data_IF_709031894589
#
_entry.id   IF_709031894589
#
_cell.length_a   1.000
_cell.length_b   1.000
_cell.length_c   1.000
_cell.angle_alpha   90.00
_cell.angle_beta   90.00
_cell.angle_gamma   90.00
#
_symmetry.space_group_name_H-M   'P 1'
#
loop_
_entity.id
_entity.type
_entity.pdbx_description
1 polymer ?
#
# COMPACT_ATOMS: atom_id res chain seq x y z
N UNK A 1 -12.34 -13.37 -8.55
CA UNK A 1 -11.06 -13.60 -7.51
C UNK A 1 -10.03 -14.57 -8.49
N UNK A 2 -8.77 -13.98 -8.09
CA UNK A 2 -7.59 -14.83 -8.59
C UNK A 2 -7.71 -16.04 -8.36
N UNK A 3 -7.63 -17.22 -8.84
CA UNK A 3 -7.28 -18.61 -8.21
C UNK A 3 -5.58 -18.14 -7.46
N UNK A 4 -5.92 -19.14 -5.85
CA UNK A 4 -4.61 -18.68 -5.23
C UNK A 4 -3.61 -19.66 -5.88
N UNK A 5 -3.57 -20.52 -6.48
CA UNK A 5 -2.41 -21.12 -7.58
C UNK A 5 -1.62 -20.39 -8.57
N UNK A 6 -2.79 -19.42 -8.99
CA UNK A 6 -1.87 -18.61 -10.01
C UNK A 6 -0.76 -17.01 -9.62
N UNK A 7 0.20 -17.47 -9.45
CA UNK A 7 1.31 -16.29 -8.27
C UNK A 7 1.20 -15.35 -9.78
N UNK A 8 1.69 -15.67 -11.12
CA UNK A 8 1.98 -14.68 -11.74
C UNK A 8 1.25 -14.32 -13.23
N UNK A 9 0.50 -12.60 -13.32
CA UNK A 9 -0.08 -12.40 -14.37
C UNK A 9 0.23 -13.10 -15.50
N UNK A 10 1.37 -13.22 -15.92
CA UNK A 10 2.07 -13.77 -17.00
C UNK A 10 2.74 -14.76 -17.45
N UNK A 11 2.39 -15.58 -18.18
CA UNK A 11 3.01 -16.68 -18.63
C UNK A 11 4.32 -16.89 -18.58
N UNK A 12 5.19 -16.10 -19.56
CA UNK A 12 6.34 -15.21 -19.41
C UNK A 12 6.30 -14.10 -18.67
N UNK A 13 8.05 -14.17 -18.48
CA UNK A 13 8.33 -13.09 -17.03
C UNK A 13 7.49 -13.27 -15.68
N UNK A 14 8.47 -13.66 -14.41
CA UNK A 14 8.51 -14.21 -13.40
C UNK A 14 8.50 -12.88 -12.17
N UNK A 15 8.61 -11.49 -12.22
CA UNK A 15 8.96 -10.43 -11.92
C UNK A 15 7.71 -9.92 -11.10
N UNK A 16 6.51 -10.25 -11.89
CA UNK A 16 5.13 -9.68 -11.58
C UNK A 16 4.86 -10.90 -10.17
N UNK A 17 3.98 -10.27 -9.86
CA UNK A 17 3.26 -11.31 -9.05
C UNK A 17 1.69 -10.93 -8.33
N UNK A 18 1.03 -11.66 -8.38
CA UNK A 18 0.03 -11.01 -7.74
C UNK A 18 -0.14 -11.50 -6.37
N UNK A 19 0.12 -10.16 -6.07
CA UNK A 19 0.78 -9.87 -3.69
C UNK A 19 -0.30 -11.02 -3.26
N UNK A 20 -1.70 -10.82 -3.21
CA UNK A 20 -2.52 -11.45 -2.86
C UNK A 20 -2.38 -13.07 -2.20
N UNK A 21 -1.51 -14.04 -3.08
CA UNK A 21 -1.43 -15.06 -2.88
C UNK A 21 0.01 -15.71 -3.16
N UNK A 22 1.05 -14.41 -2.42
CA UNK A 22 2.68 -14.45 -2.14
C UNK A 22 2.62 -13.96 -0.83
N UNK A 23 1.77 -13.61 -0.14
CA UNK A 23 1.84 -13.11 1.53
C UNK A 23 0.68 -14.27 2.15
N UNK A 24 1.50 -14.27 3.31
CA UNK A 24 0.79 -15.36 4.45
C UNK A 24 0.61 -14.73 5.80
N UNK A 25 1.30 -13.73 6.09
CA UNK A 25 1.08 -12.95 6.83
C UNK A 25 -0.72 -12.46 7.79
N UNK A 26 -0.70 -12.57 8.27
CA UNK A 26 -2.05 -12.69 8.71
C UNK A 26 -2.88 -11.08 9.07
N UNK A 27 -1.64 -10.99 9.58
CA UNK A 27 -1.78 -9.35 9.64
C UNK A 27 -1.78 -7.67 8.33
N UNK A 28 -1.14 -8.83 7.33
CA UNK A 28 -1.23 -8.23 5.84
C UNK A 28 -1.77 -8.78 4.68
N UNK A 29 -2.84 -7.56 4.48
CA UNK A 29 -4.34 -8.17 3.94
C UNK A 29 -4.02 -6.99 2.53
N UNK A 30 -4.57 -7.76 1.14
CA UNK A 30 -3.98 -8.12 -0.18
C UNK A 30 -5.60 -7.76 -1.04
N UNK A 31 -5.77 -6.82 -1.94
CA UNK A 31 -6.74 -6.98 -2.27
C UNK A 31 -6.96 -7.67 -3.45
N UNK A 32 -7.99 -8.11 -4.34
CA UNK A 32 -8.12 -8.78 -5.82
C UNK A 32 -7.07 -7.66 -6.57
N UNK A 33 -6.36 -8.74 -7.61
CA UNK A 33 -5.38 -7.96 -8.57
C UNK A 33 -4.55 -7.05 -8.70
N UNK A 34 -4.20 -6.79 -6.86
CA UNK A 34 -3.41 -6.28 -6.91
C UNK A 34 -1.55 -6.43 -7.29
N UNK A 35 -0.80 -6.08 -7.99
CA UNK A 35 0.37 -6.29 -8.44
C UNK A 35 1.58 -6.08 -7.52
N UNK A 36 2.75 -6.58 -7.43
CA UNK A 36 4.21 -6.53 -7.03
C UNK A 36 4.88 -6.35 -8.23
N UNK A 37 6.00 -6.00 -8.66
CA UNK A 37 6.70 -6.31 -9.39
C UNK A 37 8.10 -5.83 -8.90
N UNK A 38 9.46 -6.63 -9.30
CA UNK A 38 10.67 -6.88 -8.34
C UNK A 38 11.31 -7.68 -9.46
N UNK A 39 12.38 -6.97 -10.15
CA UNK A 39 13.09 -6.94 -10.92
C UNK A 39 14.90 -7.62 -10.38
N UNK A 40 14.81 -7.10 -9.31
CA UNK A 40 16.21 -6.81 -8.58
C UNK A 40 16.24 -8.44 -7.40
N UNK A 41 15.16 -8.75 -6.90
CA UNK A 41 14.64 -10.01 -5.65
C UNK A 41 13.57 -10.83 -6.23
N UNK A 42 13.40 -11.91 -5.86
CA UNK A 42 12.12 -12.57 -5.95
C UNK A 42 10.79 -11.90 -5.39
N UNK A 43 9.99 -11.56 -6.00
CA UNK A 43 9.50 -10.79 -5.90
C UNK A 43 8.38 -11.49 -4.64
N UNK A 44 8.09 -13.05 -4.82
CA UNK A 44 7.26 -13.50 -3.36
C UNK A 44 7.77 -13.38 -2.47
N UNK A 45 9.03 -12.99 -2.13
CA UNK A 45 9.54 -12.65 -0.99
C UNK A 45 8.87 -11.16 0.04
N UNK A 46 8.24 -10.00 -1.26
CA UNK A 46 7.60 -9.47 -0.46
C UNK A 46 7.59 -8.94 1.04
N UNK A 47 6.63 -9.58 1.94
CA UNK A 47 6.83 -9.73 3.13
C UNK A 47 7.69 -9.60 3.67
N UNK A 48 8.93 -10.09 3.41
CA UNK A 48 10.39 -9.98 4.05
C UNK A 48 10.95 -8.94 3.61
N UNK A 49 11.00 -8.25 2.18
CA UNK A 49 11.93 -7.57 1.55
C UNK A 49 10.65 -6.20 1.69
N UNK A 50 9.72 -5.95 2.23
CA UNK A 50 8.98 -4.60 1.82
C UNK A 50 8.48 -4.02 2.99
N UNK A 51 7.96 -5.04 3.92
CA UNK A 51 7.44 -5.28 5.07
C UNK A 51 7.97 -4.59 5.66
N UNK A 52 8.45 -3.64 6.68
CA UNK A 52 10.09 -3.61 7.70
C UNK A 52 9.55 -3.17 8.78
N UNK A 53 10.05 -3.79 10.12
CA UNK A 53 10.14 -3.45 11.33
C UNK A 53 8.68 -3.65 11.54
N UNK A 54 7.70 -4.44 10.93
CA UNK A 54 6.43 -4.74 11.47
C UNK A 54 6.82 -6.29 12.57
N UNK A 55 5.97 -6.48 13.85
CA UNK A 55 6.43 -6.99 14.42
C UNK A 55 4.99 -7.33 15.66
N UNK A 56 4.52 -8.36 15.75
CA UNK A 56 3.62 -8.92 16.37
C UNK A 56 3.01 -8.09 17.49
N UNK A 57 4.07 -7.78 18.68
CA UNK A 57 3.77 -6.88 19.09
C UNK A 57 3.07 -5.56 19.37
N UNK A 58 2.89 -5.48 18.48
CA UNK A 58 2.43 -4.13 18.05
C UNK A 58 1.06 -3.74 17.44
N UNK A 59 0.40 -4.91 17.01
CA UNK A 59 -0.87 -5.28 16.53
C UNK A 59 -1.16 -4.62 15.10
N UNK A 60 -0.09 -3.86 14.62
CA UNK A 60 -0.42 -3.41 13.50
C UNK A 60 -0.76 -3.89 12.01
N UNK A 61 -1.84 -3.41 11.31
CA UNK A 61 -1.78 -4.08 10.02
C UNK A 61 -1.45 -3.17 8.47
N UNK A 62 -1.05 -4.05 8.04
CA UNK A 62 -0.82 -3.68 6.34
C UNK A 62 -1.89 -4.20 5.38
N UNK A 63 -2.78 -2.80 5.19
CA UNK A 63 -4.24 -2.93 4.74
C UNK A 63 -3.62 -2.90 2.84
N UNK A 64 -4.10 -2.90 1.60
CA UNK A 64 -3.88 -3.00 0.66
C UNK A 64 -4.99 -3.29 -0.43
N UNK A 65 -5.87 -2.43 -0.79
CA UNK A 65 -6.99 -2.44 -1.80
C UNK A 65 -6.93 -3.21 -2.94
N UNK A 66 -7.78 -3.35 -3.97
CA UNK A 66 -8.12 -3.75 -4.72
C UNK A 66 -7.07 -3.10 -5.97
N UNK A 67 -6.45 -3.88 -7.34
CA UNK A 67 -5.80 -3.23 -8.83
C UNK A 67 -4.68 -2.28 -8.80
N UNK A 68 -4.15 -2.45 -7.02
CA UNK A 68 -2.75 -1.77 -7.13
C UNK A 68 -1.79 -2.08 -7.64
N UNK A 69 -0.60 -1.13 -8.34
CA UNK A 69 0.72 -1.12 -8.80
C UNK A 69 1.76 -0.94 -7.81
N UNK A 70 2.39 -2.11 -7.32
CA UNK A 70 3.37 -1.41 -5.81
C UNK A 70 4.84 -2.10 -7.05
N UNK A 71 5.84 -0.78 -7.47
CA UNK A 71 6.62 -1.06 -8.16
C UNK A 71 7.67 -1.70 -7.13
N UNK A 72 9.17 -1.94 -7.66
CA UNK A 72 10.46 -2.72 -7.47
C UNK A 72 10.64 -1.79 -6.42
N UNK A 73 11.37 -2.30 -4.85
CA UNK A 73 11.65 -1.58 -4.06
C UNK A 73 11.05 -0.80 -3.18
N UNK A 74 9.99 -0.63 -3.31
CA UNK A 74 8.71 0.14 -2.41
C UNK A 74 8.46 -0.50 -1.20
N UNK A 75 8.84 0.20 0.00
CA UNK A 75 8.83 -0.07 1.63
C UNK A 75 7.95 0.79 1.95
N UNK A 76 7.10 -0.47 3.39
CA UNK A 76 6.24 0.06 4.01
C UNK A 76 6.67 -0.27 5.48
N UNK A 77 6.96 0.82 6.09
CA UNK A 77 8.08 0.90 7.43
C UNK A 77 7.14 1.36 8.91
N UNK A 78 7.24 0.24 9.16
CA UNK A 78 5.83 -0.02 10.83
C UNK A 78 6.85 0.98 11.72
N UNK A 79 5.72 1.17 13.09
CA UNK A 79 6.50 2.10 14.18
C UNK A 79 7.90 1.20 14.69
N UNK A 80 7.95 0.27 14.76
CA UNK A 80 9.47 -0.17 15.50
C UNK A 80 10.44 0.27 14.65
N UNK A 81 10.23 1.16 13.47
CA UNK A 81 10.87 1.62 12.85
C UNK A 81 11.27 3.41 13.47
N UNK A 82 10.62 3.41 14.25
CA UNK A 82 10.94 4.77 14.97
C UNK A 82 11.04 4.71 16.26
N UNK A 83 11.72 5.73 17.21
CA UNK A 83 11.81 6.28 18.13
C UNK A 83 11.35 6.55 19.16
N UNK A 84 10.61 6.28 20.26
CA UNK A 84 10.10 7.52 20.95
C UNK A 84 10.83 8.76 21.14
N UNK A 85 10.00 9.74 20.65
CA UNK A 85 10.09 11.25 21.13
C UNK A 85 9.54 12.12 22.13
N UNK A 86 9.37 11.33 23.12
CA UNK A 86 8.83 11.42 24.98
C UNK A 86 9.97 11.06 26.25
N UNK A 87 10.77 10.26 25.23
CA UNK A 87 12.19 10.18 25.59
C UNK A 87 13.35 11.05 26.37
N UNK A 88 14.21 11.21 26.87
CA UNK A 88 14.95 12.02 27.56
C UNK A 88 16.01 11.58 26.19
N UNK A 89 16.28 10.43 26.13
CA UNK A 89 17.23 9.54 25.26
C UNK A 89 16.20 9.09 24.06
N UNK A 90 17.06 8.97 22.71
CA UNK A 90 16.24 8.15 21.70
C UNK A 90 16.86 6.68 21.76
N UNK A 91 18.13 6.42 22.57
CA UNK A 91 18.43 4.74 23.12
C UNK A 91 17.31 4.08 23.11
N UNK A 92 17.42 2.59 22.93
CA UNK A 92 16.00 1.96 22.77
C UNK A 92 16.25 0.75 23.81
N UNK A 93 16.42 1.66 25.32
CA UNK A 93 16.33 0.88 26.58
C UNK A 93 15.64 -0.44 26.42
N UNK A 94 14.44 -0.33 26.35
CA UNK A 94 13.17 -1.38 26.67
C UNK A 94 13.45 -2.19 25.17
N UNK A 95 14.05 -2.06 24.25
CA UNK A 95 14.25 -3.37 23.68
C UNK A 95 15.33 -4.37 23.68
N UNK A 96 16.25 -3.48 24.54
CA UNK A 96 17.37 -4.47 25.15
C UNK A 96 17.35 -4.91 26.63
N UNK A 97 16.08 -5.20 26.99
CA UNK A 97 15.27 -5.25 28.76
C UNK A 97 16.12 -6.31 29.26
N UNK A 98 16.43 -7.41 28.58
CA UNK A 98 17.61 -8.42 29.21
C UNK A 98 18.76 -7.71 30.07
N UNK A 99 19.54 -6.68 28.87
CA UNK A 99 20.52 -6.31 29.30
C UNK A 99 20.82 -5.18 30.38
N UNK A 100 19.36 -4.64 30.75
CA UNK A 100 19.16 -3.20 31.44
C UNK A 100 18.33 -4.09 32.31
N UNK A 101 18.25 -5.20 32.92
CA UNK A 101 16.87 -5.51 33.64
C UNK A 101 15.88 -5.08 33.76
N UNK A 102 15.24 -5.00 32.33
CA UNK A 102 13.32 -4.00 32.21
C UNK A 102 12.82 -5.32 32.26
N UNK A 103 11.33 -5.15 32.41
CA UNK A 103 10.31 -5.78 32.07
C UNK A 103 10.39 -6.14 30.61
N UNK A 104 10.01 -7.00 30.04
CA UNK A 104 9.68 -7.10 28.28
C UNK A 104 8.69 -6.66 27.97
N UNK A 105 7.30 -6.28 29.10
CA UNK A 105 5.83 -5.52 28.65
C UNK A 105 6.12 -4.20 28.56
N UNK A 106 7.39 -3.55 28.64
CA UNK A 106 7.90 -2.61 28.74
C UNK A 106 8.09 -1.93 27.03
N UNK A 107 8.55 -3.11 25.99
CA UNK A 107 9.34 -2.82 25.01
C UNK A 107 8.71 -2.38 23.87
N UNK A 108 7.13 -1.77 23.91
CA UNK A 108 6.62 -0.58 23.24
C UNK A 108 6.59 0.53 23.40
N UNK A 109 7.32 0.64 24.60
CA UNK A 109 7.47 2.00 25.14
C UNK A 109 8.71 2.77 24.20
N UNK A 110 9.78 2.01 23.51
CA UNK A 110 10.45 1.92 22.68
C UNK A 110 10.43 3.05 21.48
N UNK A 111 8.97 3.02 21.32
CA UNK A 111 8.52 3.89 20.12
C UNK A 111 6.93 4.51 20.55
N UNK A 112 6.95 5.22 19.35
CA UNK A 112 5.04 5.90 19.30
C UNK A 112 4.41 4.84 18.51
N UNK A 113 3.53 4.35 18.91
CA UNK A 113 2.53 3.64 17.64
C UNK A 113 2.32 4.80 16.98
N UNK A 114 1.65 4.62 15.48
CA UNK A 114 0.81 5.46 15.04
C UNK A 114 -0.01 4.99 14.24
N UNK A 115 -0.01 3.54 14.19
CA UNK A 115 -1.09 2.67 13.70
C UNK A 115 -0.87 2.47 12.29
N UNK A 116 -1.88 1.34 11.71
CA UNK A 116 -1.82 0.83 10.35
C UNK A 116 -1.26 1.47 9.49
N UNK A 117 -1.04 0.67 7.85
CA UNK A 117 -0.67 1.53 7.03
C UNK A 117 -1.64 0.47 6.08
N UNK A 118 -2.83 2.27 5.26
CA UNK A 118 -3.66 1.75 4.28
C UNK A 118 -3.64 2.38 3.10
N UNK A 119 -4.07 1.06 2.31
CA UNK A 119 -3.56 1.73 0.78
C UNK A 119 -4.81 1.06 0.34
N UNK A 120 -5.56 2.23 -0.23
CA UNK A 120 -7.10 2.36 -0.97
C UNK A 120 -6.73 1.55 -2.50
N UNK A 121 -7.61 1.77 -3.61
CA UNK A 121 -7.91 0.86 -4.41
C UNK A 121 -7.24 1.38 -5.58
N UNK A 122 -6.35 0.89 -6.92
CA UNK A 122 -6.02 1.67 -7.82
C UNK A 122 -4.83 2.75 -7.48
N UNK A 123 -4.50 2.16 -6.51
CA UNK A 123 -3.26 2.73 -6.10
C UNK A 123 -1.82 2.59 -6.56
N UNK A 124 -0.99 3.00 -7.37
CA UNK A 124 0.62 3.26 -7.86
C UNK A 124 1.26 3.56 -7.13
N UNK A 125 2.14 3.02 -6.42
CA UNK A 125 3.23 2.92 -5.81
C UNK A 125 4.68 2.80 -6.53
N UNK A 126 5.60 3.81 -7.13
CA UNK A 126 6.21 3.96 -7.83
C UNK A 126 7.38 3.27 -6.80
N UNK A 127 8.35 3.28 -7.98
CA UNK A 127 10.16 2.54 -7.20
C UNK A 127 10.42 3.53 -6.08
N UNK A 128 10.89 2.24 -5.49
CA UNK A 128 11.89 2.71 -4.12
C UNK A 128 10.96 3.35 -3.38
N UNK A 129 9.51 4.04 -3.36
CA UNK A 129 9.07 4.86 -2.88
C UNK A 129 8.90 3.96 -1.00
N UNK A 130 8.74 4.84 -0.22
CA UNK A 130 8.53 4.20 1.35
C UNK A 130 7.23 5.21 1.88
N UNK A 131 6.39 3.72 2.52
CA UNK A 131 5.30 4.64 3.36
C UNK A 131 5.33 4.63 4.40
N UNK A 132 5.44 5.17 5.86
CA UNK A 132 5.78 5.24 6.66
C UNK A 132 4.27 4.81 7.73
N UNK A 133 4.44 4.03 9.09
CA UNK A 133 3.42 3.76 9.77
C UNK A 133 2.46 5.14 10.12
N UNK A 134 1.49 4.42 10.20
CA UNK A 134 -0.39 5.33 10.55
C UNK A 134 -0.20 6.29 9.42
N UNK A 135 0.14 6.08 7.79
CA UNK A 135 -0.41 6.54 7.11
C UNK A 135 -1.75 5.68 6.03
N UNK A 136 -2.58 6.66 5.77
CA UNK A 136 -3.44 6.50 4.89
C UNK A 136 -3.56 6.81 3.36
N UNK A 137 -3.72 5.75 2.26
CA UNK A 137 -3.61 6.33 0.59
C UNK A 137 -4.74 6.23 0.22
N UNK A 138 -5.30 7.30 -0.33
CA UNK A 138 -6.65 7.09 -0.63
C UNK A 138 -6.82 6.60 -2.13
N UNK A 139 -7.73 5.87 -2.62
CA UNK A 139 -7.99 4.99 -3.82
C UNK A 139 -7.31 6.25 -5.20
N UNK A 140 -7.26 5.66 -5.81
CA UNK A 140 -6.08 6.26 -7.10
C UNK A 140 -5.09 7.05 -7.18
N UNK A 141 -4.91 7.53 -6.13
CA UNK A 141 -3.28 8.46 -6.02
C UNK A 141 -1.88 7.33 -6.50
N UNK A 142 -1.66 8.15 -6.55
CA UNK A 142 0.11 7.76 -7.42
C UNK A 142 0.77 8.66 -6.20
N UNK A 143 1.79 7.23 -6.01
CA UNK A 143 3.17 7.87 -4.93
C UNK A 143 4.66 7.84 -5.84
N UNK A 144 5.18 8.90 -6.56
CA UNK A 144 6.29 9.12 -7.06
C UNK A 144 7.12 8.50 -6.61
N UNK A 145 8.31 8.01 -7.68
CA UNK A 145 9.55 7.22 -7.34
C UNK A 145 9.87 7.54 -6.32
N UNK A 146 10.94 7.16 -5.23
CA UNK A 146 11.58 7.33 -4.16
C UNK A 146 10.96 8.67 -3.57
N UNK A 147 9.35 9.14 -3.50
CA UNK A 147 9.11 9.74 -1.95
C UNK A 147 9.16 8.93 -0.64
N UNK A 148 8.80 9.81 0.46
CA UNK A 148 9.12 9.34 1.66
C UNK A 148 7.85 9.51 2.01
N UNK A 149 6.39 8.73 1.81
CA UNK A 149 4.86 9.48 2.59
C UNK A 149 4.83 9.11 3.96
N UNK A 150 4.87 10.25 4.37
CA UNK A 150 4.87 11.05 5.86
C UNK A 150 3.48 11.23 6.98
N UNK A 151 2.55 11.69 5.63
CA UNK A 151 1.66 12.14 5.81
C UNK A 151 0.20 11.37 5.09
N UNK A 152 -1.27 11.36 5.12
CA UNK A 152 -2.10 10.67 4.46
C UNK A 152 -2.34 11.59 3.06
N UNK A 153 -2.47 10.48 1.87
CA UNK A 153 -2.65 10.78 0.63
C UNK A 153 -3.80 11.22 0.13
N UNK A 154 -4.98 12.16 -0.30
CA UNK A 154 -6.00 12.00 -0.66
C UNK A 154 -6.96 11.50 -1.97
N UNK A 155 -7.56 10.70 -2.09
CA UNK A 155 -7.83 10.04 -3.39
C UNK A 155 -7.34 10.84 -4.26
N UNK A 156 -6.94 10.02 -5.58
CA UNK A 156 -6.66 10.76 -6.75
C UNK A 156 -5.51 11.53 -6.74
N UNK A 157 -4.43 11.89 -5.83
CA UNK A 157 -3.89 12.80 -5.55
C UNK A 157 -2.48 12.39 -6.08
N UNK A 158 -1.33 12.97 -6.89
CA UNK A 158 -0.04 12.18 -7.57
C UNK A 158 0.68 13.45 -6.02
N UNK A 159 1.47 12.64 -5.16
CA UNK A 159 2.69 13.04 -4.41
C UNK A 159 3.91 12.84 -4.59
N UNK A 160 4.93 13.32 -4.24
CA UNK A 160 6.73 12.98 -4.70
C UNK A 160 7.38 13.71 -3.84
N UNK A 161 8.45 13.25 -3.63
CA UNK A 161 9.44 13.90 -2.68
C UNK A 161 9.64 13.41 -1.42
N UNK A 162 10.73 14.05 -0.75
CA UNK A 162 10.92 13.80 0.82
C UNK A 162 11.26 14.54 1.32
N UNK A 163 10.29 14.85 2.55
CA UNK A 163 8.99 14.34 2.09
C UNK A 163 7.99 14.41 1.57
N UNK A 164 7.02 13.27 1.16
CA UNK A 164 6.22 13.54 -0.25
C UNK A 164 5.48 14.91 0.03
N UNK A 165 5.17 15.38 -0.89
CA UNK A 165 4.29 16.72 -0.92
C UNK A 165 2.93 16.55 -2.05
N UNK A 166 1.99 17.03 -2.23
CA UNK A 166 0.87 16.61 -3.17
C UNK A 166 1.61 17.79 -4.41
N UNK A 167 1.94 16.95 -5.75
CA UNK A 167 2.41 17.69 -7.26
C UNK A 167 0.95 18.37 -7.45
N UNK A 168 -0.26 17.63 -7.66
CA UNK A 168 -1.15 17.78 -8.46
C UNK A 168 -2.71 16.21 -7.93
N UNK A 169 -3.48 17.19 -8.10
CA UNK A 169 -4.87 15.92 -8.37
C UNK A 169 -4.90 15.09 -10.02
N UNK A 170 -5.43 14.39 -9.91
CA UNK A 170 -4.93 13.87 -11.15
C UNK A 170 -6.53 13.99 -12.05
N UNK A 171 -7.46 14.38 -11.69
CA UNK A 171 -8.63 14.78 -11.75
C UNK A 171 -9.77 15.92 -11.16
N UNK A 172 -10.17 16.58 -11.70
CA UNK A 172 -11.11 17.53 -10.68
C UNK A 172 -11.68 17.06 -9.46
N UNK A 173 -12.05 17.92 -8.51
CA UNK A 173 -12.65 17.13 -7.34
C UNK A 173 -14.46 16.52 -7.33
N UNK A 174 -14.90 17.10 -8.51
CA UNK A 174 -16.32 16.93 -8.57
C UNK A 174 -15.88 15.42 -9.50
N UNK A 175 -15.03 15.42 -10.33
CA UNK A 175 -14.77 13.93 -11.31
C UNK A 175 -14.30 12.63 -9.74
N UNK A 176 -13.28 13.45 -8.90
CA UNK A 176 -12.94 12.15 -8.39
C UNK A 176 -13.97 11.66 -7.20
N UNK A 177 -15.27 12.76 -7.05
CA UNK A 177 -16.38 12.45 -6.18
C UNK A 177 -16.74 11.19 -6.78
N UNK A 178 -16.82 11.69 -8.12
CA UNK A 178 -18.07 10.41 -9.03
C UNK A 178 -17.40 9.15 -8.94
N UNK A 179 -15.64 9.02 -9.29
CA UNK A 179 -14.83 8.17 -9.36
C UNK A 179 -15.07 6.73 -8.37
N UNK A 180 -15.08 7.77 -6.72
CA UNK A 180 -15.67 6.96 -5.61
C UNK A 180 -17.00 6.79 -5.47
N UNK A 181 -17.74 7.38 -6.17
CA UNK A 181 -19.26 6.85 -5.85
C UNK A 181 -19.32 5.71 -6.74
N UNK A 182 -18.40 5.53 -8.18
CA UNK A 182 -18.59 4.01 -9.15
C UNK A 182 -17.82 3.02 -8.96
N UNK A 183 -16.43 3.51 -8.00
CA UNK A 183 -16.10 2.36 -7.50
C UNK A 183 -15.48 0.96 -8.44
N UNK A 184 -15.30 0.97 -9.62
CA UNK A 184 -14.98 0.10 -10.88
C UNK A 184 -14.34 -0.93 -10.19
N UNK A 185 -13.42 -0.62 -9.39
CA UNK A 185 -12.91 -1.96 -8.83
C UNK A 185 -13.68 -2.73 -7.94
N UNK A 186 -14.85 -2.71 -7.98
CA UNK A 186 -16.03 -3.33 -6.65
C UNK A 186 -16.58 -3.74 -8.00
N UNK A 187 -16.85 -3.89 -9.28
CA UNK A 187 -17.63 -4.10 -9.88
C UNK A 187 -17.29 -5.80 -10.30
N UNK A 188 -18.14 -6.64 -10.93
CA UNK A 188 -18.19 -8.31 -11.13
C UNK A 188 -16.95 -8.30 -12.62
N UNK A 189 -16.25 -9.10 -12.13
CA UNK A 189 -14.65 -9.32 -13.34
C UNK A 189 -15.29 -9.16 -14.75
N UNK A 190 -16.62 -10.29 -15.17
CA UNK A 190 -17.05 -9.51 -16.18
C UNK A 190 -17.17 -8.17 -16.70
N UNK A 191 -17.83 -7.66 -16.06
CA UNK A 191 -18.32 -6.13 -16.00
C UNK A 191 -16.78 -5.67 -16.42
N UNK A 192 -15.77 -5.96 -15.40
CA UNK A 192 -14.64 -4.82 -15.67
C UNK A 192 -14.01 -5.30 -17.26
N UNK A 193 -14.04 -6.68 -17.46
CA UNK A 193 -13.05 -7.58 -18.56
C UNK A 193 -14.30 -6.38 -19.61
N UNK A 194 -15.17 -6.02 -19.76
CA UNK A 194 -16.20 -5.54 -21.09
C UNK A 194 -16.18 -4.17 -20.93
N UNK A 195 -15.29 -3.49 -19.78
CA UNK A 195 -15.46 -1.98 -19.45
C UNK A 195 -13.98 -1.60 -19.43
N UNK A 196 -12.89 -2.22 -19.29
CA UNK A 196 -11.21 -1.86 -20.07
C UNK A 196 -10.85 -0.57 -20.83
N UNK A 197 -11.36 -0.87 -21.92
CA UNK A 197 -11.54 0.35 -22.66
C UNK A 197 -12.40 1.83 -21.87
N UNK A 198 -13.23 1.75 -21.25
CA UNK A 198 -14.05 2.97 -20.73
C UNK A 198 -12.92 3.52 -19.39
N UNK A 199 -12.88 2.56 -18.48
CA UNK A 199 -11.64 2.21 -17.68
C UNK A 199 -10.39 3.48 -18.00
N UNK A 200 -10.04 2.73 -19.17
CA UNK A 200 -8.66 3.16 -19.38
C UNK A 200 -8.54 4.73 -20.16
N UNK A 201 -10.04 5.04 -20.44
CA UNK A 201 -10.22 6.21 -21.74
C UNK A 201 -9.80 7.32 -21.31
N UNK A 202 -9.94 7.96 -19.78
CA UNK A 202 -9.99 9.14 -19.41
C UNK A 202 -11.19 9.54 -19.18
N UNK A 203 -12.23 9.33 -19.78
CA UNK A 203 -13.78 9.63 -20.11
C UNK A 203 -14.90 9.23 -18.84
N UNK A 204 -15.11 10.27 -18.25
CA UNK A 204 -15.72 10.13 -16.94
C UNK A 204 -16.78 9.61 -17.55
N UNK A 205 -17.68 10.31 -18.49
CA UNK A 205 -19.10 10.14 -19.21
C UNK A 205 -19.04 8.57 -19.71
N UNK A 206 -17.54 7.86 -20.60
CA UNK A 206 -17.57 6.87 -20.95
C UNK A 206 -18.00 5.59 -20.01
N UNK A 207 -17.35 5.77 -18.79
CA UNK A 207 -17.05 5.13 -17.64
C UNK A 207 -18.50 4.87 -17.11
N UNK A 208 -19.12 5.82 -16.75
CA UNK A 208 -20.63 6.23 -16.23
C UNK A 208 -21.94 5.27 -17.37
N UNK A 209 -21.53 5.33 -18.61
CA UNK A 209 -22.43 4.51 -19.70
C UNK A 209 -21.54 3.24 -19.11
N UNK A 210 -20.75 2.66 -19.35
CA UNK A 210 -20.18 1.39 -19.06
C UNK A 210 -20.96 0.72 -17.42
N UNK A 211 -20.62 1.82 -16.72
CA UNK A 211 -21.80 1.32 -15.08
C UNK A 211 -22.39 1.20 -15.23
N UNK A 212 -23.99 1.53 -16.11
CA UNK A 212 -25.11 1.71 -16.24
C UNK A 212 -25.45 0.21 -17.08
N UNK A 213 -24.70 -0.43 -17.80
CA UNK A 213 -24.67 -1.58 -18.75
C UNK A 213 -24.55 -2.81 -17.38
N UNK A 214 -25.64 -3.86 -17.82
CA UNK A 214 -25.86 -5.12 -16.73
C UNK A 214 -24.97 -6.35 -17.53
#
# INVERSE_FOLDING_TARGET
MIPQWKIYPRSQGHSTVYLQNVVDDPSISVGDYTIYDDFVHDPRDFQRNNVLYHYPINHERLVIGKFCSIACGAKFLFNSANHTQRSLSTYIFPVLFEEWGLDVERVPEAWDNKGDIIVGNDVWIGYEAVVLAGVAIGDGAIIGSRAVVTKDVPPYTIVGGVPAKAIRKRFSDSEVARLLELKWWDWPEEKIAKSIDAIQSGDLEKLKRAANQA
#
